data_IF_235574128510
#
_entry.id   IF_235574128510
#
_cell.length_a   1.000
_cell.length_b   1.000
_cell.length_c   1.000
_cell.angle_alpha   90.00
_cell.angle_beta   90.00
_cell.angle_gamma   90.00
#
_symmetry.space_group_name_H-M   'P 1'
#
loop_
_entity.id
_entity.type
_entity.pdbx_description
1 polymer ?
#
# COMPACT_ATOMS: atom_id res chain seq x y z
N UNK A 1 29.37 7.64 15.73
CA UNK A 1 28.01 6.90 15.79
C UNK A 1 27.62 5.77 14.49
N UNK A 2 28.19 5.61 13.88
CA UNK A 2 27.23 5.07 12.89
C UNK A 2 25.68 4.43 12.97
N UNK A 3 24.94 5.22 13.03
CA UNK A 3 23.45 4.96 12.90
C UNK A 3 23.13 3.86 11.84
N UNK A 4 23.16 2.47 12.70
CA UNK A 4 22.78 1.61 11.64
C UNK A 4 21.62 1.76 11.26
N UNK A 5 21.52 1.64 9.56
CA UNK A 5 20.67 1.89 8.58
C UNK A 5 19.59 0.72 8.69
N UNK A 6 18.24 1.01 8.72
CA UNK A 6 17.36 -0.21 8.68
C UNK A 6 17.66 -0.77 7.01
N UNK A 7 17.34 -2.03 7.27
CA UNK A 7 17.64 -2.40 5.73
C UNK A 7 16.26 -1.82 5.37
N UNK A 8 16.77 -1.98 3.58
CA UNK A 8 16.05 -1.12 2.91
C UNK A 8 14.78 -1.84 2.62
N UNK A 9 14.44 -3.09 2.22
CA UNK A 9 12.99 -3.44 2.50
C UNK A 9 12.23 -3.87 3.74
N UNK A 10 12.56 -3.54 4.89
CA UNK A 10 12.46 -2.27 6.12
C UNK A 10 11.74 -1.29 5.96
N UNK A 11 12.51 -0.65 5.19
CA UNK A 11 11.83 1.35 4.86
C UNK A 11 11.05 1.01 4.06
N UNK A 12 11.27 0.26 2.99
CA UNK A 12 9.59 -0.12 2.07
C UNK A 12 8.43 -0.55 2.71
N UNK A 13 8.79 -1.41 3.28
CA UNK A 13 7.13 -1.92 4.26
C UNK A 13 6.67 -0.85 5.55
N UNK A 14 7.57 -0.01 5.53
CA UNK A 14 7.21 1.08 6.74
C UNK A 14 6.81 2.47 5.68
N UNK A 15 7.29 2.45 4.76
CA UNK A 15 6.62 3.56 3.91
C UNK A 15 5.35 2.89 2.93
N UNK A 16 5.23 1.99 3.26
CA UNK A 16 3.70 1.81 2.23
C UNK A 16 2.79 1.30 3.33
N UNK A 17 3.24 1.43 4.74
CA UNK A 17 2.28 0.95 5.75
C UNK A 17 1.58 2.17 5.77
N UNK A 18 2.11 3.60 5.50
CA UNK A 18 2.15 4.83 5.72
C UNK A 18 0.60 5.48 5.06
N UNK A 19 -0.34 6.20 5.75
CA UNK A 19 -0.99 7.01 5.00
C UNK A 19 -0.24 7.66 3.60
N UNK A 20 -1.64 7.78 2.37
CA UNK A 20 -0.43 8.41 1.72
C UNK A 20 0.10 9.85 1.75
N UNK A 21 -0.79 10.76 2.50
CA UNK A 21 -0.56 12.07 3.02
C UNK A 21 0.92 11.98 3.75
N UNK A 22 1.33 11.14 4.15
CA UNK A 22 2.57 11.07 5.18
C UNK A 22 3.44 10.32 4.24
N UNK A 23 2.97 9.66 3.31
CA UNK A 23 4.53 9.07 2.46
C UNK A 23 5.48 9.78 1.91
N UNK A 24 5.23 10.85 1.29
CA UNK A 24 6.59 11.79 0.79
C UNK A 24 7.37 12.43 1.73
N UNK A 25 6.50 12.95 2.92
CA UNK A 25 7.83 13.52 3.91
C UNK A 25 8.99 11.96 4.62
N UNK A 26 8.01 11.49 5.11
CA UNK A 26 8.85 10.34 5.73
C UNK A 26 9.58 9.88 4.41
N UNK A 27 9.50 9.55 3.29
CA UNK A 27 10.45 8.88 2.16
C UNK A 27 11.40 9.83 1.88
N UNK A 28 11.66 11.43 1.80
CA UNK A 28 12.30 12.49 1.89
C UNK A 28 12.84 12.47 3.42
N UNK A 29 12.90 11.96 4.55
CA UNK A 29 13.30 11.80 5.21
C UNK A 29 14.58 10.55 5.81
N UNK A 30 14.31 9.24 5.26
CA UNK A 30 14.99 8.35 5.00
C UNK A 30 16.02 8.07 3.80
N UNK A 31 15.60 8.92 2.85
CA UNK A 31 16.43 9.49 1.38
C UNK A 31 17.51 10.46 1.91
N UNK A 32 17.07 11.49 2.72
CA UNK A 32 18.35 12.30 3.45
C UNK A 32 19.07 11.23 5.01
N UNK A 33 18.62 10.48 5.60
CA UNK A 33 19.18 9.46 6.40
C UNK A 33 20.66 8.42 5.84
N UNK A 34 20.04 7.93 4.37
CA UNK A 34 20.70 7.00 3.63
C UNK A 34 21.43 8.11 3.41
N UNK A 35 21.78 9.11 2.56
CA UNK A 35 22.79 9.91 1.99
C UNK A 35 23.62 10.48 3.37
N UNK A 36 23.31 10.91 4.51
CA UNK A 36 24.37 10.93 5.53
C UNK A 36 25.22 10.18 6.00
N UNK A 37 24.47 8.92 5.96
CA UNK A 37 25.22 7.70 5.89
C UNK A 37 26.04 7.10 5.15
N UNK A 38 26.18 7.76 4.27
CA UNK A 38 27.36 6.96 2.62
C UNK A 38 26.55 6.28 1.80
N UNK A 39 25.26 6.05 1.81
CA UNK A 39 24.87 5.09 0.71
C UNK A 39 23.81 5.87 0.09
N UNK A 40 24.71 6.05 -1.06
CA UNK A 40 24.31 6.55 -2.29
C UNK A 40 22.64 5.78 -2.83
N UNK A 41 23.59 4.23 -3.14
CA UNK A 41 22.30 3.67 -3.76
C UNK A 41 20.92 3.13 -3.29
N UNK A 42 21.48 2.72 -1.70
CA UNK A 42 19.76 3.16 -1.05
C UNK A 42 19.14 3.83 -0.97
N UNK A 43 19.56 5.62 -1.08
CA UNK A 43 18.65 6.67 -1.26
C UNK A 43 18.09 6.93 -2.64
N UNK A 44 18.92 6.55 -3.47
CA UNK A 44 18.30 6.36 -4.88
C UNK A 44 17.11 6.01 -4.84
N UNK A 45 17.15 3.84 -4.29
CA UNK A 45 16.26 3.18 -4.57
C UNK A 45 14.96 3.80 -3.77
N UNK A 46 15.44 4.00 -2.52
CA UNK A 46 13.96 4.63 -1.48
C UNK A 46 13.74 5.88 -2.41
N UNK A 47 14.35 6.84 -3.15
CA UNK A 47 13.70 7.93 -3.51
C UNK A 47 13.22 7.76 -4.77
N UNK A 48 13.14 6.55 -5.63
CA UNK A 48 12.02 6.20 -6.65
C UNK A 48 11.21 5.62 -6.50
N UNK A 49 10.93 5.28 -4.78
CA UNK A 49 9.55 4.72 -4.44
C UNK A 49 8.22 5.61 -4.91
N UNK A 50 7.03 4.99 -5.77
CA UNK A 50 5.99 5.88 -6.11
C UNK A 50 5.35 6.02 -4.67
N UNK A 51 4.63 7.24 -4.94
CA UNK A 51 3.98 7.08 -3.82
C UNK A 51 2.10 6.38 -4.26
N UNK A 52 1.66 5.22 -2.80
CA UNK A 52 0.20 5.06 -3.45
C UNK A 52 -0.58 5.72 -3.50
N UNK A 53 -1.51 5.07 -4.45
CA UNK A 53 -2.69 5.81 -4.99
C UNK A 53 -3.71 5.40 -3.30
N UNK A 54 -4.40 6.04 -3.07
CA UNK A 54 -5.51 5.60 -1.95
C UNK A 54 -5.59 3.97 -2.41
N UNK A 55 -6.23 3.59 -3.37
CA UNK A 55 -6.79 2.31 -3.31
C UNK A 55 -5.71 1.20 -3.10
N UNK A 56 -4.40 1.64 -3.55
CA UNK A 56 -3.30 1.00 -3.21
C UNK A 56 -2.61 0.66 -1.54
N UNK A 57 -2.89 1.80 -1.15
CA UNK A 57 -2.62 1.84 0.33
C UNK A 57 -3.78 1.18 1.77
N UNK A 58 -5.24 1.24 0.74
CA UNK A 58 -6.33 0.75 1.22
C UNK A 58 -6.00 -0.79 0.92
N UNK A 59 -5.64 -1.74 -0.09
CA UNK A 59 -5.36 -2.55 -0.25
C UNK A 59 -4.12 -3.14 0.48
N UNK A 60 -3.40 -2.64 0.50
CA UNK A 60 -2.00 -2.33 1.20
C UNK A 60 -2.04 -2.53 3.17
N UNK A 61 -3.03 -1.73 3.56
CA UNK A 61 -3.46 -1.85 4.57
C UNK A 61 -4.42 -3.19 5.22
N UNK A 62 -5.76 -3.19 4.11
CA UNK A 62 -5.77 -4.96 3.97
C UNK A 62 -5.17 -6.06 4.26
N UNK A 63 -4.33 -5.99 3.46
CA UNK A 63 -3.41 -7.67 3.28
C UNK A 63 -2.53 -7.17 5.10
N UNK A 64 -1.95 -6.22 5.87
CA UNK A 64 -1.30 -6.52 6.77
C UNK A 64 -2.56 -6.43 8.21
N UNK A 65 -3.23 -6.63 8.29
CA UNK A 65 -4.31 -6.33 9.22
C UNK A 65 -4.92 -7.26 9.36
N UNK A 66 -5.64 -8.37 7.93
CA UNK A 66 -6.02 -9.79 7.63
C UNK A 66 -5.68 -9.88 6.05
N UNK A 67 -4.92 -11.07 6.13
CA UNK A 67 -4.50 -11.96 5.01
C UNK A 67 -5.64 -12.34 4.23
N UNK A 68 -6.50 -12.47 4.71
CA UNK A 68 -7.98 -13.41 4.41
C UNK A 68 -8.74 -12.36 4.15
N UNK A 69 -9.06 -10.95 4.76
CA UNK A 69 -9.62 -10.18 4.20
C UNK A 69 -9.67 -9.44 2.37
N UNK A 70 -8.13 -9.69 2.22
CA UNK A 70 -7.98 -9.89 0.56
C UNK A 70 -8.46 -10.19 -0.30
N UNK A 71 -8.64 -11.76 0.03
CA UNK A 71 -9.46 -12.62 -0.68
C UNK A 71 -10.46 -12.74 -0.42
N UNK A 72 -11.01 -12.25 0.41
CA UNK A 72 -12.75 -11.39 0.58
C UNK A 72 -12.83 -10.38 -0.81
N UNK A 73 -11.99 -9.38 -0.50
CA UNK A 73 -12.41 -8.13 -1.62
C UNK A 73 -12.08 -8.93 -3.18
N UNK A 74 -11.28 -9.59 -3.35
CA UNK A 74 -11.31 -10.41 -4.63
C UNK A 74 -12.72 -10.97 -4.75
N UNK A 75 -12.96 -11.72 -4.07
CA UNK A 75 -14.30 -12.66 -4.42
C UNK A 75 -15.45 -11.38 -4.28
N UNK A 76 -15.46 -10.98 -3.75
CA UNK A 76 -16.68 -9.48 -3.63
C UNK A 76 -16.63 -8.91 -5.07
N UNK A 77 -15.78 -8.48 -5.66
CA UNK A 77 -15.23 -7.98 -6.46
C UNK A 77 -15.54 -8.68 -7.67
N UNK A 78 -15.10 -10.10 -7.68
CA UNK A 78 -15.43 -11.16 -8.80
C UNK A 78 -17.68 -11.12 -9.10
N UNK A 79 -17.89 -10.91 -7.89
CA UNK A 79 -19.52 -10.88 -7.78
C UNK A 79 -20.07 -9.88 -8.61
N UNK A 80 -19.28 -8.93 -7.81
CA UNK A 80 -20.32 -7.30 -8.43
C UNK A 80 -19.60 -7.26 -9.66
N UNK A 81 -18.88 -7.74 -10.34
CA UNK A 81 -18.44 -7.97 -12.39
C UNK A 81 -19.55 -9.21 -12.83
N UNK A 82 -19.80 -10.21 -12.42
CA UNK A 82 -20.82 -11.02 -12.95
C UNK A 82 -22.48 -10.47 -12.51
N UNK A 83 -22.57 -9.74 -11.45
CA UNK A 83 -24.30 -8.82 -11.64
C UNK A 83 -23.80 -8.04 -12.28
N UNK A 84 -22.99 -7.18 -12.65
CA UNK A 84 -22.94 -6.27 -13.57
C UNK A 84 -23.07 -6.37 -15.20
N UNK A 85 -22.51 -7.57 -15.11
CA UNK A 85 -22.09 -8.34 -16.73
C UNK A 85 -23.81 -9.28 -16.76
N UNK A 86 -25.01 -9.13 -15.88
CA UNK A 86 -26.13 -9.85 -16.08
C UNK A 86 -26.84 -8.33 -16.01
N UNK A 87 -26.89 -7.51 -15.75
CA UNK A 87 -27.40 -6.19 -15.41
C UNK A 87 -28.21 -6.42 -14.06
N UNK A 88 -27.68 -7.32 -13.18
CA UNK A 88 -28.38 -7.39 -11.93
C UNK A 88 -28.38 -6.59 -11.02
N UNK A 89 -29.22 -5.70 -11.21
CA UNK A 89 -29.37 -4.38 -10.51
C UNK A 89 -29.71 -4.39 -9.27
N UNK A 90 -30.23 -5.46 -8.09
CA UNK A 90 -30.81 -6.12 -7.52
C UNK A 90 -29.69 -6.48 -6.49
N UNK A 91 -28.87 -7.15 -6.97
CA UNK A 91 -27.72 -8.13 -6.54
C UNK A 91 -26.60 -7.02 -6.64
N UNK A 92 -26.50 -6.19 -7.23
CA UNK A 92 -25.66 -4.95 -7.14
C UNK A 92 -25.89 -4.18 -5.70
N UNK A 93 -27.01 -3.98 -5.62
CA UNK A 93 -27.49 -3.25 -4.39
C UNK A 93 -26.95 -4.02 -2.97
N UNK A 94 -27.22 -5.08 -3.01
CA UNK A 94 -26.90 -6.48 -2.06
C UNK A 94 -25.60 -6.02 -1.86
N UNK A 95 -24.45 -6.46 -3.41
CA UNK A 95 -23.17 -6.70 -2.51
C UNK A 95 -22.38 -5.25 -2.04
N UNK A 96 -23.03 -4.12 -2.80
CA UNK A 96 -22.73 -3.14 -2.54
C UNK A 96 -22.78 -2.60 -0.77
N UNK A 97 -23.47 -2.95 -0.11
CA UNK A 97 -23.83 -3.28 1.08
C UNK A 97 -23.40 -4.27 2.35
N UNK A 98 -23.15 -5.47 1.56
CA UNK A 98 -22.22 -6.66 2.54
C UNK A 98 -21.03 -5.94 2.83
N UNK A 99 -20.82 -6.10 3.95
CA UNK A 99 -19.49 -5.16 4.77
C UNK A 99 -18.95 -6.22 5.53
#
# INVERSE_FOLDING_TARGET
MSEDLPDIDTVIDELYSLAPADFVSHRSAYVTRFKKAGDKSGATRIGGLRKPTVVAWLVNTLARQDESAVAELFDLGAELERAQQRGDGHRLRELSTAR
#
